data_IF_329728391589
#
_entry.id   IF_329728391589
#
_cell.length_a   1.000
_cell.length_b   1.000
_cell.length_c   1.000
_cell.angle_alpha   90.00
_cell.angle_beta   90.00
_cell.angle_gamma   90.00
#
_symmetry.space_group_name_H-M   'P 1'
#
loop_
_entity.id
_entity.type
_entity.pdbx_description
1 polymer ?
#
# COMPACT_ATOMS: atom_id res chain seq x y z
N UNK A 1 12.86 -4.01 -19.14
CA UNK A 1 12.10 -2.70 -19.15
C UNK A 1 11.10 -2.44 -19.71
N UNK A 2 9.90 -2.04 -19.43
CA UNK A 2 8.75 -2.00 -20.49
C UNK A 2 8.69 -0.60 -21.38
N UNK A 3 7.69 -0.22 -21.95
CA UNK A 3 7.42 0.91 -22.81
C UNK A 3 7.94 2.22 -22.34
N UNK A 4 7.52 2.33 -21.57
CA UNK A 4 7.50 3.79 -20.47
C UNK A 4 8.26 3.56 -19.19
N UNK A 5 9.46 3.99 -19.49
CA UNK A 5 10.49 3.58 -18.28
C UNK A 5 10.41 4.67 -17.34
N UNK A 6 9.45 5.98 -17.38
CA UNK A 6 9.57 6.15 -16.19
C UNK A 6 8.24 5.69 -15.59
N UNK A 7 7.02 5.29 -15.70
CA UNK A 7 6.01 5.33 -14.97
C UNK A 7 6.47 4.16 -14.93
N UNK A 8 7.16 2.97 -15.34
CA UNK A 8 7.87 1.62 -15.09
C UNK A 8 8.34 1.43 -13.87
N UNK A 9 9.35 2.67 -13.37
CA UNK A 9 10.01 2.67 -12.75
C UNK A 9 9.07 3.04 -11.20
N UNK A 10 8.37 3.86 -11.03
CA UNK A 10 7.98 4.05 -10.44
C UNK A 10 7.12 3.28 -9.76
N UNK A 11 5.95 2.33 -10.89
CA UNK A 11 5.71 1.56 -10.00
C UNK A 11 6.71 -0.02 -9.43
N UNK A 12 7.70 -0.51 -10.19
CA UNK A 12 8.53 -1.41 -9.70
C UNK A 12 9.36 -0.85 -8.42
N UNK A 13 9.52 0.23 -8.50
CA UNK A 13 10.19 1.25 -6.81
C UNK A 13 8.35 0.66 -6.03
N UNK A 14 7.12 0.79 -6.08
CA UNK A 14 6.34 0.81 -5.19
C UNK A 14 6.21 -0.89 -5.07
N UNK A 15 6.14 -1.63 -6.29
CA UNK A 15 5.83 -2.91 -6.36
C UNK A 15 7.10 -4.05 -5.04
N UNK A 16 7.81 -3.24 -4.81
CA UNK A 16 8.75 -3.76 -3.76
C UNK A 16 8.69 -3.13 -2.24
N UNK A 17 7.48 -2.59 -2.05
CA UNK A 17 7.26 -2.47 -1.02
C UNK A 17 7.67 -3.37 0.43
N UNK A 18 8.08 -3.26 1.19
CA UNK A 18 8.83 -3.58 2.21
C UNK A 18 7.60 -4.87 3.08
N UNK A 19 6.68 -3.75 3.37
CA UNK A 19 5.17 -3.92 3.76
C UNK A 19 3.92 -4.01 2.93
N UNK A 20 3.91 -5.08 2.91
CA UNK A 20 2.51 -5.03 1.88
C UNK A 20 1.68 -6.35 2.28
N UNK A 21 0.27 -6.43 1.92
CA UNK A 21 -0.68 -7.84 1.99
C UNK A 21 -1.19 -8.09 0.73
N UNK A 22 -0.48 -8.93 0.08
CA UNK A 22 -1.25 -9.79 -1.13
C UNK A 22 -2.58 -9.35 -0.94
N UNK A 23 -3.46 -9.91 -2.15
CA UNK A 23 -4.49 -10.07 -2.58
C UNK A 23 -4.84 -11.47 -1.91
N UNK A 24 -5.92 -11.71 -0.81
CA UNK A 24 -6.26 -12.70 -0.19
C UNK A 24 -5.61 -13.19 0.99
N UNK A 25 -4.34 -12.54 0.85
CA UNK A 25 -3.89 -13.00 2.81
C UNK A 25 -4.24 -12.52 3.57
N UNK A 26 -3.19 -13.29 5.12
CA UNK A 26 -3.40 -12.23 5.99
C UNK A 26 -1.89 -12.40 6.45
N UNK A 27 -2.07 -11.10 7.05
CA UNK A 27 -0.78 -10.62 7.68
C UNK A 27 -0.75 -9.39 8.36
N UNK A 28 -0.21 -8.68 9.30
CA UNK A 28 -0.28 -7.78 10.34
C UNK A 28 -1.98 -7.73 10.74
N UNK A 29 -2.28 -9.17 11.47
CA UNK A 29 -3.34 -8.95 11.94
C UNK A 29 -4.76 -8.75 10.77
N UNK A 30 -4.38 -8.67 9.96
CA UNK A 30 -5.50 -8.30 9.30
C UNK A 30 -5.62 -9.05 7.63
N UNK A 31 -6.88 -10.09 7.26
CA UNK A 31 -7.16 -10.20 5.60
C UNK A 31 -7.49 -9.15 4.84
N UNK A 32 -6.62 -9.47 3.26
CA UNK A 32 -6.54 -8.14 2.55
C UNK A 32 -8.14 -9.32 1.37
N UNK A 33 -8.93 -8.69 1.66
CA UNK A 33 -10.36 -9.89 0.97
C UNK A 33 -9.90 -9.19 -0.78
N UNK A 34 -9.50 -7.90 -1.04
CA UNK A 34 -8.93 -7.22 -1.84
C UNK A 34 -8.37 -8.41 -2.94
N UNK A 35 -8.51 -8.00 -4.49
CA UNK A 35 -7.99 -9.09 -5.35
C UNK A 35 -6.97 -8.19 -6.07
N UNK A 36 -6.10 -7.37 -5.16
CA UNK A 36 -4.91 -6.43 -5.89
C UNK A 36 -4.20 -6.64 -4.00
N UNK A 37 -2.89 -6.16 -4.36
CA UNK A 37 -2.13 -6.00 -2.94
C UNK A 37 -2.33 -4.85 -2.70
N UNK A 38 -2.54 -4.54 -0.87
CA UNK A 38 -2.39 -3.35 -0.14
C UNK A 38 -1.09 -2.94 0.27
N UNK A 39 -0.64 -1.95 -0.26
CA UNK A 39 0.54 -1.43 0.44
C UNK A 39 0.96 -0.48 2.04
N UNK A 40 1.85 -0.50 2.47
CA UNK A 40 2.14 0.57 3.47
C UNK A 40 1.78 1.87 2.91
N UNK A 41 1.70 3.09 3.69
CA UNK A 41 0.73 4.28 3.36
C UNK A 41 2.29 4.83 3.12
N UNK A 42 3.32 4.90 3.24
CA UNK A 42 5.10 5.31 2.63
C UNK A 42 4.90 5.32 1.73
N UNK A 43 4.73 3.79 1.27
CA UNK A 43 4.91 3.52 -0.30
C UNK A 43 4.28 4.06 -1.26
N UNK A 44 3.01 4.18 -1.18
CA UNK A 44 1.60 4.99 -2.04
C UNK A 44 2.35 6.30 -2.42
N UNK A 45 2.47 6.66 -0.78
CA UNK A 45 3.09 8.01 -1.24
C UNK A 45 4.37 8.62 -1.85
N UNK A 46 5.40 7.98 -1.50
CA UNK A 46 6.75 8.11 -2.85
C UNK A 46 5.81 7.58 -4.41
N UNK A 47 4.78 6.64 -4.30
CA UNK A 47 4.39 6.11 -5.68
C UNK A 47 3.32 7.45 -6.01
N UNK A 48 2.95 7.96 -5.25
CA UNK A 48 2.33 9.45 -5.90
C UNK A 48 3.22 10.57 -6.28
N UNK A 49 4.29 10.74 -5.41
CA UNK A 49 5.22 11.99 -5.44
C UNK A 49 5.97 11.61 -6.70
N UNK A 50 6.59 10.14 -7.17
CA UNK A 50 7.15 9.63 -8.48
C UNK A 50 5.99 10.58 -9.49
N UNK A 51 5.17 9.76 -9.72
CA UNK A 51 4.50 10.06 -10.94
C UNK A 51 4.23 11.24 -11.26
N UNK A 52 3.62 12.00 -9.93
CA UNK A 52 3.82 13.33 -10.43
C UNK A 52 4.87 14.42 -10.71
N UNK A 53 6.19 13.97 -10.29
CA UNK A 53 7.14 14.30 -10.59
C UNK A 53 7.37 14.05 -12.13
N UNK A 54 6.97 13.06 -12.94
CA UNK A 54 7.31 12.67 -14.34
C UNK A 54 6.45 13.47 -14.94
N UNK A 55 4.98 14.05 -14.49
CA UNK A 55 4.20 14.90 -15.60
C UNK A 55 3.94 14.53 -16.54
N UNK A 56 3.63 13.39 -17.13
CA UNK A 56 3.14 12.45 -18.54
C UNK A 56 1.94 11.90 -18.32
N UNK A 57 1.36 11.95 -19.48
CA UNK A 57 0.08 11.60 -19.66
C UNK A 57 -0.13 10.07 -19.23
N UNK A 58 0.88 9.27 -19.08
CA UNK A 58 1.03 7.37 -18.98
C UNK A 58 1.21 7.51 -17.07
N UNK A 59 1.95 8.29 -16.44
CA UNK A 59 2.17 8.76 -15.06
C UNK A 59 0.70 9.42 -14.24
N UNK A 60 0.04 10.37 -15.02
CA UNK A 60 -1.50 10.92 -14.99
C UNK A 60 -2.59 9.67 -14.74
N UNK A 61 -2.42 8.91 -15.42
CA UNK A 61 -3.75 7.93 -15.76
C UNK A 61 -3.36 7.16 -15.03
N UNK A 62 -1.79 6.55 -14.40
CA UNK A 62 -1.94 5.55 -13.43
C UNK A 62 -2.17 6.36 -12.13
N UNK A 63 -2.14 7.30 -12.19
CA UNK A 63 -2.04 8.03 -10.83
C UNK A 63 -3.70 8.60 -10.40
N UNK A 64 -4.42 8.52 -11.51
CA UNK A 64 -5.88 8.89 -11.60
C UNK A 64 -6.47 7.03 -11.24
N UNK A 65 -6.01 6.33 -11.87
CA UNK A 65 -6.52 4.95 -11.54
C UNK A 65 -6.66 4.44 -9.83
N UNK A 66 -4.99 4.34 -9.94
CA UNK A 66 -4.89 4.19 -8.83
C UNK A 66 -5.16 4.66 -7.22
N UNK A 67 -5.35 6.42 -7.15
CA UNK A 67 -5.89 7.08 -6.18
C UNK A 67 -7.34 7.42 -6.14
N UNK A 68 -7.74 7.59 -7.20
CA UNK A 68 -8.96 8.35 -7.85
C UNK A 68 -10.31 6.87 -8.17
N UNK A 69 -10.04 6.37 -9.09
CA UNK A 69 -10.54 5.68 -9.97
C UNK A 69 -10.96 4.22 -8.83
N UNK A 70 -9.71 3.21 -8.24
CA UNK A 70 -9.93 2.04 -7.41
C UNK A 70 -10.14 2.77 -6.19
N UNK A 71 -9.28 4.07 -5.79
CA UNK A 71 -8.90 4.32 -4.52
C UNK A 71 -8.67 3.56 -3.25
N UNK A 72 -7.34 2.67 -4.35
CA UNK A 72 -6.70 1.50 -3.33
C UNK A 72 -6.32 2.46 -1.96
N UNK A 73 -6.49 1.23 -0.90
CA UNK A 73 -6.78 1.96 0.31
C UNK A 73 -4.83 1.47 0.65
N UNK A 74 -4.44 2.13 1.68
CA UNK A 74 -3.19 1.57 2.20
C UNK A 74 -3.30 1.77 3.90
N UNK A 75 -2.01 0.99 4.17
CA UNK A 75 -1.94 0.99 6.07
C UNK A 75 -1.13 1.26 6.40
N UNK A 76 -0.86 1.43 7.33
CA UNK A 76 -0.26 1.69 8.90
C UNK A 76 0.30 0.90 9.46
N UNK A 77 1.47 0.29 10.34
CA UNK A 77 1.49 -0.28 11.50
C UNK A 77 1.64 0.58 12.43
N UNK A 78 0.87 -0.46 13.84
CA UNK A 78 0.42 0.32 14.27
C UNK A 78 1.30 -0.65 15.65
N UNK A 79 1.91 -0.37 16.91
CA UNK A 79 2.39 -1.51 17.71
C UNK A 79 1.54 -1.53 19.37
N UNK A 80 0.69 -3.23 18.60
CA UNK A 80 0.04 -3.46 20.24
C UNK A 80 0.59 -4.31 20.78
N UNK A 81 0.28 -5.21 22.06
CA UNK A 81 0.31 -6.05 23.24
C UNK A 81 -0.54 -6.97 22.64
N UNK A 82 -0.30 -8.16 21.84
CA UNK A 82 -1.13 -9.10 21.61
C UNK A 82 -0.57 -10.50 22.03
N UNK A 83 -1.23 -11.24 22.07
CA UNK A 83 -0.91 -12.64 22.39
C UNK A 83 -0.34 -13.27 21.05
N UNK A 84 1.02 -13.35 21.61
CA UNK A 84 1.63 -14.27 21.02
C UNK A 84 2.16 -15.79 20.90
N UNK A 85 1.85 -15.99 21.96
CA UNK A 85 1.82 -17.84 22.21
C UNK A 85 0.68 -18.04 22.81
N UNK A 86 0.00 -19.22 22.28
CA UNK A 86 -1.67 -19.88 23.22
C UNK A 86 -0.93 -21.08 23.93
N UNK A 87 -1.76 -21.18 25.07
CA UNK A 87 -2.03 -22.35 25.44
C UNK A 87 -2.74 -23.37 24.57
N UNK A 88 -2.10 -24.59 24.46
CA UNK A 88 -3.30 -25.78 24.13
C UNK A 88 -4.84 -25.91 24.29
N UNK A 89 -5.12 -25.79 25.70
CA UNK A 89 -6.04 -25.59 26.60
C UNK A 89 -6.97 -24.03 26.46
N UNK A 90 -6.55 -23.25 25.61
CA UNK A 90 -6.78 -21.80 25.41
C UNK A 90 -6.52 -20.89 26.51
N UNK A 91 -6.24 -19.59 26.45
CA UNK A 91 -5.69 -18.83 27.06
C UNK A 91 -4.67 -18.41 26.52
N UNK A 92 -4.10 -16.93 26.98
CA UNK A 92 -2.42 -16.44 26.38
C UNK A 92 -1.46 -17.32 27.71
N UNK A 93 -0.58 -17.85 26.77
CA UNK A 93 0.83 -18.36 27.58
C UNK A 93 1.42 -16.86 27.52
N UNK A 94 1.81 -16.03 26.56
CA UNK A 94 2.45 -14.77 26.35
C UNK A 94 2.47 -13.86 25.67
N UNK A 95 2.21 -12.58 26.19
CA UNK A 95 1.87 -11.46 24.99
C UNK A 95 3.14 -10.71 24.65
N UNK A 96 3.15 -10.35 23.50
CA UNK A 96 4.51 -9.61 23.12
C UNK A 96 3.84 -8.32 22.28
N UNK A 97 4.65 -7.51 21.99
CA UNK A 97 4.76 -6.47 20.82
C UNK A 97 4.44 -6.66 19.59
N UNK A 98 3.42 -6.18 18.68
CA UNK A 98 3.50 -6.42 17.39
C UNK A 98 2.83 -5.19 16.62
N UNK A 99 3.64 -5.78 15.27
CA UNK A 99 3.00 -4.86 14.20
C UNK A 99 1.71 -5.37 13.74
N UNK A 100 0.24 -4.10 13.54
CA UNK A 100 -0.71 -4.40 13.34
C UNK A 100 -1.20 -3.55 12.37
N UNK A 101 -1.94 -4.12 11.33
CA UNK A 101 -2.28 -3.24 10.19
C UNK A 101 -3.68 -2.06 10.58
N UNK A 102 -3.80 -1.38 10.78
CA UNK A 102 -4.78 0.14 10.22
C UNK A 102 -5.24 0.44 9.18
N UNK A 103 -6.09 -0.02 8.20
CA UNK A 103 -6.77 0.43 7.16
C UNK A 103 -6.59 2.30 6.99
N UNK A 104 -6.27 2.65 6.26
CA UNK A 104 -6.02 4.46 5.84
C UNK A 104 -6.69 4.94 4.23
N UNK A 105 -7.42 5.31 4.43
CA UNK A 105 -8.54 6.05 3.02
C UNK A 105 -7.00 6.90 2.75
N UNK A 106 -6.55 7.12 1.40
CA UNK A 106 -5.56 7.99 1.00
C UNK A 106 -6.01 9.24 0.39
N UNK A 107 -5.51 9.91 0.14
CA UNK A 107 -5.67 11.47 -0.33
C UNK A 107 -5.72 11.39 -2.08
N UNK A 108 -6.38 12.30 -2.72
CA UNK A 108 -6.53 12.06 -4.08
C UNK A 108 -5.77 12.05 -5.00
N UNK A 109 -5.38 12.04 -6.03
CA UNK A 109 -4.18 12.71 -7.01
C UNK A 109 -4.56 13.37 -7.71
N UNK A 110 -3.94 14.72 -7.50
CA UNK A 110 -4.24 15.71 -8.62
C UNK A 110 -3.07 16.29 -8.92
N UNK A 111 -2.87 16.24 -10.54
CA UNK A 111 -2.04 16.49 -11.80
C UNK A 111 -2.80 17.86 -12.13
N UNK A 112 -1.45 18.86 -12.53
CA UNK A 112 -2.05 20.01 -13.42
C UNK A 112 -1.76 18.88 -15.12
N UNK A 113 -3.03 19.82 -15.73
CA UNK A 113 -2.82 19.13 -17.34
C UNK A 113 -1.63 19.77 -17.68
N UNK A 114 -0.74 19.59 -18.39
CA UNK A 114 0.35 20.27 -19.12
C UNK A 114 -0.04 21.05 -20.24
N UNK A 115 0.60 22.36 -19.75
CA UNK A 115 0.11 23.52 -20.73
C UNK A 115 0.11 22.99 -22.06
N UNK A 116 -0.45 23.03 -23.33
CA UNK A 116 -0.54 22.65 -24.13
C UNK A 116 0.65 23.50 -24.95
#
# INVERSE_FOLDING_TARGET
>A
AGLFRGPDRCCREHDQCSAQIEALQFNYGIRNYRLHTVSHCDCDARFRQCLLALNDTISNIIGVTFFNLLEVPCFVLEESEECVQWHWWGGCERYGVVPLARMVQQNQYHYSLPAQ
#
